data_IF_745916849597
#
_entry.id   IF_745916849597
#
_cell.length_a   1.000
_cell.length_b   1.000
_cell.length_c   1.000
_cell.angle_alpha   90.00
_cell.angle_beta   90.00
_cell.angle_gamma   90.00
#
_symmetry.space_group_name_H-M   'P 1'
#
loop_
_entity.id
_entity.type
_entity.pdbx_description
1 polymer ?
#
# COMPACT_ATOMS: atom_id res chain seq x y z
N UNK A 1 37.89 -40.17 11.82
CA UNK A 1 36.85 -40.08 10.61
C UNK A 1 36.71 -39.08 10.14
N UNK A 2 37.02 -38.73 8.60
CA UNK A 2 36.91 -37.42 8.39
C UNK A 2 35.76 -37.03 7.37
N UNK A 3 34.39 -37.36 7.72
CA UNK A 3 33.16 -37.33 7.67
C UNK A 3 33.41 -36.10 6.18
N UNK A 4 32.90 -36.32 5.29
CA UNK A 4 32.94 -35.75 3.36
C UNK A 4 31.28 -35.18 3.86
N UNK A 5 31.84 -33.39 3.90
CA UNK A 5 31.02 -32.81 4.40
C UNK A 5 30.02 -32.17 2.53
N UNK A 6 30.60 -33.02 1.67
CA UNK A 6 29.98 -32.89 0.16
C UNK A 6 28.77 -33.51 0.04
N UNK A 7 27.72 -33.97 0.60
CA UNK A 7 26.84 -34.63 0.20
C UNK A 7 25.54 -33.43 0.81
N UNK A 8 25.69 -32.48 1.57
CA UNK A 8 24.23 -31.74 1.93
C UNK A 8 23.54 -30.79 0.66
N UNK A 9 23.15 -31.53 -0.14
CA UNK A 9 22.30 -31.03 -1.40
C UNK A 9 21.13 -31.03 -0.95
N UNK A 10 20.78 -30.19 -1.27
CA UNK A 10 19.89 -28.65 -1.46
C UNK A 10 18.16 -29.28 -0.61
N UNK A 11 17.86 -30.65 -0.47
CA UNK A 11 16.39 -30.84 -0.13
C UNK A 11 16.37 -30.36 1.43
N UNK A 12 17.10 -30.58 2.47
CA UNK A 12 17.54 -30.13 4.15
C UNK A 12 16.54 -28.08 3.91
N UNK A 13 16.64 -27.66 3.19
CA UNK A 13 16.66 -26.39 3.65
C UNK A 13 15.12 -25.43 3.58
N UNK A 14 14.11 -27.07 2.94
CA UNK A 14 12.50 -26.67 2.34
C UNK A 14 11.67 -26.08 3.44
N UNK A 15 12.16 -26.47 4.89
CA UNK A 15 11.49 -26.06 6.38
C UNK A 15 12.12 -25.47 7.22
N UNK A 16 11.42 -24.33 7.76
CA UNK A 16 11.89 -23.66 9.23
C UNK A 16 11.18 -24.10 9.85
N UNK A 17 12.32 -24.61 11.00
CA UNK A 17 11.94 -24.87 12.68
C UNK A 17 11.89 -23.58 13.68
N UNK A 18 10.88 -23.26 13.94
CA UNK A 18 10.97 -22.06 15.20
C UNK A 18 11.85 -22.56 16.45
N UNK A 19 11.57 -23.81 16.66
CA UNK A 19 12.24 -24.69 18.24
C UNK A 19 13.53 -23.89 18.48
N UNK A 20 14.50 -24.05 17.19
CA UNK A 20 15.71 -23.85 17.51
C UNK A 20 16.08 -22.44 17.07
N UNK A 21 17.02 -21.26 18.03
CA UNK A 21 17.14 -20.30 18.19
C UNK A 21 18.13 -19.93 16.50
N UNK A 22 19.01 -20.56 16.78
CA UNK A 22 20.09 -20.75 15.71
C UNK A 22 19.59 -20.41 14.37
N UNK A 23 18.16 -21.26 14.16
CA UNK A 23 17.78 -21.48 12.42
C UNK A 23 16.82 -20.30 12.53
N UNK A 24 16.07 -19.64 13.56
CA UNK A 24 15.44 -18.66 13.53
C UNK A 24 16.42 -17.45 13.27
N UNK A 25 17.74 -17.14 13.79
CA UNK A 25 18.48 -16.22 13.28
C UNK A 25 18.95 -16.58 11.78
N UNK A 26 18.98 -17.53 11.66
CA UNK A 26 19.92 -18.12 10.59
C UNK A 26 18.81 -17.31 9.10
N UNK A 27 18.09 -17.72 9.56
CA UNK A 27 16.43 -17.93 8.31
C UNK A 27 15.87 -15.90 8.65
N UNK A 28 15.77 -15.36 9.58
CA UNK A 28 15.87 -13.72 10.00
C UNK A 28 16.92 -13.47 8.64
N UNK A 29 18.67 -14.13 9.18
CA UNK A 29 19.55 -12.99 8.13
C UNK A 29 18.88 -13.68 7.31
N UNK A 30 18.27 -14.76 6.24
CA UNK A 30 18.16 -14.95 4.87
C UNK A 30 17.60 -13.72 4.23
N UNK A 31 15.93 -14.20 5.32
CA UNK A 31 15.02 -13.18 4.57
C UNK A 31 15.04 -11.44 4.53
N UNK A 32 16.45 -11.13 5.30
CA UNK A 32 16.44 -9.59 5.93
C UNK A 32 15.39 -9.16 6.48
N UNK A 33 14.87 -10.04 7.50
CA UNK A 33 13.04 -9.74 8.50
C UNK A 33 13.79 -9.97 10.03
N UNK A 34 13.13 -9.07 10.87
CA UNK A 34 13.14 -9.80 12.06
C UNK A 34 12.74 -10.99 12.57
N UNK A 35 12.97 -11.90 13.67
CA UNK A 35 12.50 -12.91 14.04
C UNK A 35 10.76 -13.07 14.37
N UNK A 36 10.59 -11.87 14.90
CA UNK A 36 8.95 -11.36 15.51
C UNK A 36 8.33 -11.78 14.07
N UNK A 37 8.76 -10.97 12.81
CA UNK A 37 8.40 -11.22 11.30
C UNK A 37 8.06 -12.39 10.70
N UNK A 38 9.41 -13.29 11.32
CA UNK A 38 9.65 -14.45 10.71
C UNK A 38 8.41 -15.13 11.32
N UNK A 39 8.26 -15.87 12.37
CA UNK A 39 8.01 -16.42 13.34
C UNK A 39 6.13 -16.14 12.91
N UNK A 40 5.49 -14.76 12.67
CA UNK A 40 4.25 -14.67 12.65
C UNK A 40 4.26 -15.04 10.69
N UNK A 41 5.01 -14.75 9.57
CA UNK A 41 5.00 -15.26 8.75
C UNK A 41 4.88 -16.93 8.60
N UNK A 42 5.78 -17.74 9.59
CA UNK A 42 5.91 -19.01 9.53
C UNK A 42 3.98 -19.57 10.14
N UNK A 43 3.72 -18.50 10.77
CA UNK A 43 2.51 -19.20 11.61
C UNK A 43 0.97 -18.63 10.54
N UNK A 44 1.33 -17.98 9.36
CA UNK A 44 0.20 -17.69 8.67
C UNK A 44 0.55 -18.50 6.93
N UNK A 45 1.68 -19.02 7.07
CA UNK A 45 1.90 -19.78 5.11
C UNK A 45 2.58 -21.50 5.64
N UNK A 46 2.69 -21.56 7.26
CA UNK A 46 3.09 -22.62 7.33
C UNK A 46 4.64 -23.10 7.77
N UNK A 47 5.40 -23.83 7.48
CA UNK A 47 7.02 -23.80 8.03
C UNK A 47 7.53 -24.14 6.74
N UNK A 48 6.97 -24.09 5.33
CA UNK A 48 7.97 -23.93 4.20
C UNK A 48 8.46 -22.91 4.14
N UNK A 49 9.77 -22.71 3.63
CA UNK A 49 10.96 -21.78 3.19
C UNK A 49 10.40 -20.90 2.61
N UNK A 50 9.96 -21.46 1.06
CA UNK A 50 9.96 -21.08 0.33
C UNK A 50 8.18 -20.20 0.14
N UNK A 51 7.26 -20.86 0.58
CA UNK A 51 5.71 -20.09 1.08
C UNK A 51 6.65 -18.98 2.12
N UNK A 52 6.94 -18.90 3.32
CA UNK A 52 7.36 -18.40 3.79
C UNK A 52 8.31 -17.06 2.87
N UNK A 53 9.29 -17.21 2.33
CA UNK A 53 9.71 -16.29 1.44
C UNK A 53 9.03 -15.50 0.45
N UNK A 54 7.94 -16.02 0.08
CA UNK A 54 6.86 -16.02 -1.15
C UNK A 54 5.93 -14.73 0.06
N UNK A 55 5.84 -15.08 0.67
CA UNK A 55 4.50 -14.63 1.72
C UNK A 55 5.62 -12.99 2.18
N UNK A 56 6.95 -12.76 2.37
CA UNK A 56 7.82 -11.71 3.06
C UNK A 56 7.60 -11.09 2.06
N UNK A 57 7.83 -11.40 0.53
CA UNK A 57 8.34 -10.80 -0.43
C UNK A 57 7.08 -10.17 -0.87
N UNK A 58 5.93 -11.07 -0.80
CA UNK A 58 4.56 -10.26 -1.63
C UNK A 58 4.38 -9.16 -0.10
N UNK A 59 4.28 -9.54 1.56
CA UNK A 59 4.30 -8.48 2.08
C UNK A 59 5.03 -6.61 2.03
N UNK A 60 6.66 -7.23 1.43
CA UNK A 60 7.01 -5.89 1.14
C UNK A 60 6.46 -5.18 -0.03
N UNK A 61 6.18 -5.97 -0.88
CA UNK A 61 5.46 -5.33 -2.06
C UNK A 61 4.51 -4.56 -1.88
N UNK A 62 3.83 -4.77 -1.42
CA UNK A 62 2.12 -4.80 -0.86
C UNK A 62 2.50 -3.65 0.61
N UNK A 63 3.68 -3.34 1.51
CA UNK A 63 3.85 -2.24 1.53
C UNK A 63 4.62 -1.15 1.08
N UNK A 64 5.41 -1.27 -0.32
CA UNK A 64 5.43 -0.48 -1.15
C UNK A 64 4.21 -0.13 -1.65
N UNK A 65 3.55 -0.70 -2.58
CA UNK A 65 2.40 -0.64 -3.26
C UNK A 65 1.19 -0.16 -2.53
N UNK A 66 0.98 0.12 -1.07
CA UNK A 66 0.77 0.83 -0.18
C UNK A 66 0.83 2.25 -0.27
N UNK A 67 2.32 2.28 -0.32
CA UNK A 67 3.19 4.02 0.08
C UNK A 67 3.12 4.56 -1.52
N UNK A 68 3.63 3.52 -2.29
CA UNK A 68 3.29 4.19 -3.94
C UNK A 68 2.62 3.95 -4.77
N UNK A 69 2.40 4.48 -5.58
CA UNK A 69 1.58 3.94 -7.02
C UNK A 69 2.10 4.10 -8.30
N UNK A 70 2.27 2.57 -8.66
CA UNK A 70 2.92 2.57 -10.25
C UNK A 70 1.91 2.54 -11.22
N UNK A 71 1.84 3.64 -11.87
CA UNK A 71 1.18 3.41 -13.17
C UNK A 71 1.73 2.19 -14.31
N UNK A 72 2.93 1.87 -14.34
CA UNK A 72 3.36 0.65 -15.06
C UNK A 72 2.62 -0.26 -15.32
N UNK A 73 1.70 -1.08 -13.83
CA UNK A 73 1.34 -2.04 -13.63
C UNK A 73 -0.14 -2.20 -13.56
N UNK A 74 -1.12 -2.70 -14.36
CA UNK A 74 -2.40 -2.39 -15.01
C UNK A 74 -3.10 -2.73 -13.57
N UNK A 75 -2.93 -3.83 -12.54
CA UNK A 75 -3.57 -4.34 -11.74
C UNK A 75 -3.27 -2.71 -10.68
N UNK A 76 -2.38 -2.25 -10.26
CA UNK A 76 -2.34 -1.46 -9.43
C UNK A 76 -3.16 -0.03 -9.77
N UNK A 77 -3.03 0.36 -10.97
CA UNK A 77 -4.20 1.18 -11.26
C UNK A 77 -5.83 0.95 -10.91
N UNK A 78 -6.11 -0.39 -11.33
CA UNK A 78 -7.12 -0.69 -10.79
C UNK A 78 -7.51 -0.41 -9.06
N UNK A 79 -6.74 -0.96 -8.55
CA UNK A 79 -6.42 -1.23 -7.70
C UNK A 79 -6.80 0.38 -6.44
N UNK A 80 -6.15 1.26 -6.72
CA UNK A 80 -5.71 2.54 -6.55
C UNK A 80 -7.33 3.35 -7.15
N UNK A 81 -7.44 3.19 -7.94
CA UNK A 81 -8.69 3.91 -8.50
C UNK A 81 -10.07 3.36 -8.05
N UNK A 82 -10.01 2.14 -7.55
CA UNK A 82 -11.24 1.55 -6.35
C UNK A 82 -11.00 2.10 -5.23
N UNK A 83 -9.68 2.44 -4.65
CA UNK A 83 -9.50 2.53 -3.27
C UNK A 83 -9.99 4.26 -3.38
N UNK A 84 -9.58 5.16 -4.41
CA UNK A 84 -9.47 6.61 -3.74
C UNK A 84 -11.05 6.64 -4.29
N UNK A 85 -11.83 5.76 -5.06
CA UNK A 85 -13.17 6.40 -6.00
C UNK A 85 -12.97 7.09 -7.02
N UNK A 86 -11.74 7.35 -7.95
CA UNK A 86 -11.77 7.85 -8.90
C UNK A 86 -11.45 6.66 -10.40
N UNK A 87 -11.38 7.60 -11.49
CA UNK A 87 -11.28 6.79 -12.54
C UNK A 87 -9.72 6.46 -12.84
N UNK A 88 -9.07 5.42 -13.71
CA UNK A 88 -7.90 5.36 -13.86
C UNK A 88 -7.82 6.21 -14.44
N UNK A 89 -8.07 6.76 -15.59
CA UNK A 89 -7.49 8.16 -16.16
C UNK A 89 -7.24 9.35 -14.87
N UNK A 90 -8.26 9.68 -14.11
CA UNK A 90 -8.17 10.99 -12.86
C UNK A 90 -6.73 10.21 -12.28
N UNK A 91 -6.34 9.21 -11.49
CA UNK A 91 -5.65 8.49 -10.72
C UNK A 91 -4.38 9.05 -11.41
N UNK A 92 -4.25 8.58 -12.81
CA UNK A 92 -2.96 8.90 -13.71
C UNK A 92 -2.32 10.87 -13.35
N UNK A 93 -3.51 11.20 -13.71
CA UNK A 93 -2.86 12.75 -13.92
C UNK A 93 -2.59 13.09 -12.45
N UNK A 94 -3.25 12.70 -11.31
CA UNK A 94 -3.39 13.23 -9.54
C UNK A 94 -1.78 12.86 -9.55
N UNK A 95 -1.30 11.40 -9.85
CA UNK A 95 -0.51 10.84 -9.53
C UNK A 95 1.31 12.07 -10.37
N UNK A 96 0.56 12.15 -11.44
CA UNK A 96 1.50 13.13 -12.63
C UNK A 96 2.07 14.83 -11.60
N UNK A 97 0.99 14.65 -11.11
CA UNK A 97 0.62 16.18 -10.24
C UNK A 97 1.47 16.30 -8.82
N UNK A 98 0.70 15.05 -8.10
CA UNK A 98 1.31 14.57 -6.86
C UNK A 98 2.64 13.77 -6.13
N UNK A 99 2.93 13.21 -7.52
CA UNK A 99 4.17 12.60 -7.41
C UNK A 99 3.09 10.95 -7.22
N UNK A 100 4.22 9.76 -7.07
CA UNK A 100 3.70 8.81 -7.24
C UNK A 100 3.67 8.10 -5.31
N UNK A 101 3.55 8.96 -4.42
CA UNK A 101 3.20 8.52 -3.28
C UNK A 101 1.74 8.28 -2.90
N UNK A 102 0.95 7.66 -2.30
CA UNK A 102 -0.41 7.41 -2.12
C UNK A 102 -0.78 8.60 -1.10
N UNK A 103 0.16 8.62 -0.12
CA UNK A 103 -0.41 9.95 0.62
C UNK A 103 -0.54 11.17 0.27
N UNK A 104 0.14 11.55 -0.83
CA UNK A 104 0.42 12.54 -1.72
C UNK A 104 -0.99 12.88 -2.58
N UNK A 105 -1.37 12.21 -3.12
CA UNK A 105 -2.52 11.42 -4.01
C UNK A 105 -3.89 11.80 -2.94
N UNK A 106 -4.18 11.42 -1.86
CA UNK A 106 -4.72 11.04 -0.94
C UNK A 106 -5.04 12.90 -0.45
N UNK A 107 -3.73 13.25 -0.15
CA UNK A 107 -3.88 14.30 0.41
C UNK A 107 -4.65 15.23 -0.55
N UNK A 108 -4.16 15.35 -1.45
CA UNK A 108 -4.36 16.35 -3.24
C UNK A 108 -5.84 16.05 -3.17
N UNK A 109 -6.37 15.34 -3.29
CA UNK A 109 -7.32 14.27 -3.72
C UNK A 109 -8.69 15.20 -2.37
N UNK A 110 -8.10 15.20 -1.10
CA UNK A 110 -9.19 15.67 -0.05
C UNK A 110 -9.03 17.14 -0.14
N UNK A 111 -7.81 17.82 -0.38
CA UNK A 111 -7.87 19.89 -0.93
C UNK A 111 -8.28 19.80 -1.36
N UNK A 112 -8.54 19.37 -2.89
CA UNK A 112 -9.54 19.28 -4.16
C UNK A 112 -11.03 19.54 -3.92
N UNK A 113 -11.35 18.26 -2.95
CA UNK A 113 -13.00 18.02 -2.19
C UNK A 113 -12.82 19.53 -1.41
N UNK A 114 -12.35 19.52 -0.20
CA UNK A 114 -12.51 20.93 0.80
C UNK A 114 -12.16 22.26 -0.78
N UNK A 115 -11.57 22.24 -1.66
CA UNK A 115 -11.79 22.98 -2.68
C UNK A 115 -12.99 23.68 -3.35
N UNK A 116 -13.92 22.83 -3.42
CA UNK A 116 -15.10 22.04 -4.55
C UNK A 116 -16.15 23.06 -3.32
N UNK A 117 -15.71 22.50 -2.10
CA UNK A 117 -17.18 22.16 -0.96
C UNK A 117 -17.57 23.70 -0.80
N UNK A 118 -16.42 24.49 -0.55
CA UNK A 118 -16.23 26.30 -0.43
C UNK A 118 -16.44 26.89 -1.34
N UNK A 119 -16.15 26.65 -2.58
CA UNK A 119 -16.28 27.25 -3.95
C UNK A 119 -18.52 27.31 -3.58
N UNK A 120 -18.67 25.95 -3.70
CA UNK A 120 -19.93 25.44 -3.77
C UNK A 120 -21.15 26.70 -2.73
N UNK A 121 -20.43 26.33 -1.69
CA UNK A 121 -21.00 27.12 -0.28
C UNK A 121 -20.61 29.09 -0.83
N UNK A 122 -19.73 29.60 -1.53
CA UNK A 122 -19.62 30.72 -1.67
C UNK A 122 -20.71 31.03 -2.43
N UNK A 123 -21.33 30.43 -3.54
CA UNK A 123 -22.10 30.71 -4.74
C UNK A 123 -23.19 30.47 -4.46
N UNK A 124 -23.75 29.77 -3.26
CA UNK A 124 -24.74 29.65 -2.75
C UNK A 124 -25.18 30.81 -1.73
N UNK A 125 -24.29 30.80 -0.85
CA UNK A 125 -24.23 32.62 -0.17
C UNK A 125 -24.77 33.81 -1.07
N UNK A 126 -23.59 34.06 -2.04
CA UNK A 126 -24.10 34.74 -3.16
C UNK A 126 -25.46 34.33 -3.85
N UNK A 127 -25.69 33.92 -4.19
CA UNK A 127 -27.35 33.64 -4.91
C UNK A 127 -28.32 34.13 -3.65
N UNK A 128 -28.59 32.91 -2.39
CA UNK A 128 -29.36 34.05 -1.19
C UNK A 128 -29.01 35.48 -1.32
N UNK A 129 -27.85 36.06 -1.09
CA UNK A 129 -28.05 37.72 -0.19
C UNK A 129 -28.97 38.52 -1.64
N UNK A 130 -28.15 37.75 -3.33
CA UNK A 130 -28.92 38.73 -4.77
C UNK A 130 -30.22 38.22 -4.45
N UNK A 131 -30.71 37.27 -4.00
CA UNK A 131 -32.40 36.83 -3.93
C UNK A 131 -33.07 37.75 -3.24
N UNK A 132 -32.63 37.62 -1.52
CA UNK A 132 -33.06 38.62 -0.62
C UNK A 132 -32.76 40.69 -0.80
N UNK A 133 -31.57 40.61 -2.02
CA UNK A 133 -32.02 41.75 -2.00
C UNK A 133 -32.78 42.57 -2.86
N UNK A 134 -33.16 41.44 -3.69
CA UNK A 134 -34.20 41.63 -5.16
C UNK A 134 -35.63 41.50 -4.76
N UNK A 135 -35.92 41.05 -3.33
CA UNK A 135 -37.22 40.97 -2.02
C UNK A 135 -37.46 42.17 -2.18
N UNK A 136 -36.75 42.76 -1.20
CA UNK A 136 -36.18 43.92 -0.53
C UNK A 136 -36.67 45.28 -1.49
N UNK A 137 -36.52 45.62 -2.78
CA UNK A 137 -36.50 46.00 -3.79
C UNK A 137 -38.03 46.13 -4.52
N UNK A 138 -38.75 44.94 -4.61
CA UNK A 138 -39.77 44.85 -4.67
C UNK A 138 -40.64 45.14 -4.15
N UNK A 139 -40.54 45.28 -2.89
CA UNK A 139 -41.60 46.12 -1.71
C UNK A 139 -41.55 47.18 -1.25
#
# INVERSE_FOLDING_TARGET
MADSKAKRGGADRALIALTEKYEVAYWSKKFKVTPAKLKYAVKKVGRSARKVGEYIQLQKHRAADKSRIALSEPYEVRYWSKKFKITPARLKLVVGVAGHSSKKVEAYLAAQKAAKKKTVKKKTAKKTVKKAAKRKKAA
#
